data_IF_528537105153
#
_entry.id   IF_528537105153
#
_cell.length_a   1.000
_cell.length_b   1.000
_cell.length_c   1.000
_cell.angle_alpha   90.00
_cell.angle_beta   90.00
_cell.angle_gamma   90.00
#
_symmetry.space_group_name_H-M   'P 1'
#
loop_
_entity.id
_entity.type
_entity.pdbx_description
1 polymer ?
#
# COMPACT_ATOMS: atom_id res chain seq x y z
N UNK A 1 -1.61 -74.48 9.48
CA UNK A 1 -1.79 -73.21 10.65
C UNK A 1 -0.33 -72.48 9.88
N UNK A 2 0.76 -72.95 10.44
CA UNK A 2 1.93 -72.59 10.70
C UNK A 2 1.92 -71.17 9.65
N UNK A 3 2.28 -71.28 8.35
CA UNK A 3 2.72 -70.78 7.07
C UNK A 3 1.61 -69.46 7.23
N UNK A 4 0.33 -69.15 7.29
CA UNK A 4 -0.54 -67.99 7.34
C UNK A 4 -0.17 -66.85 8.42
N UNK A 5 0.12 -68.04 9.73
CA UNK A 5 0.65 -67.04 10.46
C UNK A 5 1.96 -66.38 10.64
N UNK A 6 2.74 -67.11 10.16
CA UNK A 6 4.49 -66.52 9.68
C UNK A 6 4.20 -65.29 8.53
N UNK A 7 3.55 -65.11 7.55
CA UNK A 7 3.17 -64.07 6.78
C UNK A 7 2.32 -62.96 6.81
N UNK A 8 1.85 -63.46 8.28
CA UNK A 8 0.55 -62.21 8.82
C UNK A 8 1.34 -61.47 9.93
N UNK A 9 2.41 -62.22 10.79
CA UNK A 9 3.49 -61.54 11.14
C UNK A 9 4.58 -60.73 10.63
N UNK A 10 5.28 -61.34 9.69
CA UNK A 10 5.62 -60.68 8.57
C UNK A 10 4.96 -58.96 7.70
N UNK A 11 3.77 -59.49 7.40
CA UNK A 11 3.14 -57.97 7.33
C UNK A 11 2.98 -56.88 8.33
N UNK A 12 2.54 -57.62 9.24
CA UNK A 12 1.99 -56.50 10.66
C UNK A 12 3.92 -56.07 11.13
N UNK A 13 4.93 -56.95 11.11
CA UNK A 13 6.12 -56.08 11.35
C UNK A 13 6.76 -54.88 10.03
N UNK A 14 6.45 -55.47 9.02
CA UNK A 14 6.60 -54.84 7.63
C UNK A 14 5.68 -53.66 7.62
N UNK A 15 4.45 -53.16 8.46
CA UNK A 15 3.63 -52.23 8.58
C UNK A 15 4.33 -51.45 9.65
N UNK A 16 4.95 -52.43 10.98
CA UNK A 16 4.80 -50.86 11.97
C UNK A 16 6.53 -50.43 11.38
N UNK A 17 7.38 -51.38 10.78
CA UNK A 17 8.40 -50.37 10.28
C UNK A 17 8.35 -49.11 9.14
N UNK A 18 7.41 -49.28 8.36
CA UNK A 18 7.36 -48.16 7.60
C UNK A 18 6.14 -47.38 8.59
N UNK A 19 5.70 -47.76 9.13
CA UNK A 19 4.79 -46.64 10.07
C UNK A 19 5.59 -45.96 11.28
N UNK A 20 6.92 -46.59 11.40
CA UNK A 20 7.96 -45.92 12.40
C UNK A 20 8.79 -45.10 11.33
N UNK A 21 9.57 -45.38 10.09
CA UNK A 21 9.89 -44.76 9.27
C UNK A 21 8.84 -43.42 8.92
N UNK A 22 7.69 -43.09 9.21
CA UNK A 22 6.84 -42.48 8.88
C UNK A 22 6.80 -41.32 9.73
N UNK A 23 6.47 -41.69 11.23
CA UNK A 23 6.37 -40.55 12.66
C UNK A 23 7.73 -40.01 12.45
N UNK A 24 9.21 -41.08 12.04
CA UNK A 24 10.08 -40.49 12.03
C UNK A 24 10.64 -39.62 11.27
N UNK A 25 10.30 -39.68 10.05
CA UNK A 25 10.14 -38.06 8.97
C UNK A 25 9.29 -37.36 9.45
N UNK A 26 8.09 -37.60 9.91
CA UNK A 26 7.28 -36.48 10.58
C UNK A 26 8.13 -35.59 11.51
N UNK A 27 8.65 -36.93 12.79
CA UNK A 27 9.65 -35.50 13.61
C UNK A 27 10.82 -34.92 13.11
N UNK A 28 11.28 -35.69 12.44
CA UNK A 28 12.71 -34.80 11.77
C UNK A 28 12.23 -33.53 10.95
N UNK A 29 11.07 -33.93 10.57
CA UNK A 29 10.23 -32.42 9.68
C UNK A 29 10.07 -31.25 10.63
N UNK A 30 9.55 -31.70 11.98
CA UNK A 30 8.99 -30.60 12.86
C UNK A 30 10.11 -30.50 13.86
N UNK A 31 11.50 -31.19 14.21
CA UNK A 31 12.39 -30.46 14.39
C UNK A 31 13.05 -29.48 13.44
N UNK A 32 13.45 -29.94 12.18
CA UNK A 32 13.95 -29.29 11.17
C UNK A 32 13.09 -27.85 10.96
N UNK A 33 12.09 -27.50 10.97
CA UNK A 33 10.86 -26.63 11.38
C UNK A 33 11.37 -25.76 12.69
N UNK A 34 11.37 -25.93 13.34
CA UNK A 34 11.80 -25.00 14.64
C UNK A 34 13.42 -25.20 14.81
N UNK A 35 14.05 -25.43 14.02
CA UNK A 35 15.77 -25.15 14.20
C UNK A 35 16.14 -24.23 13.03
N UNK A 36 14.97 -24.12 12.31
CA UNK A 36 14.85 -23.27 11.17
C UNK A 36 14.52 -21.74 11.72
N UNK A 37 13.39 -22.10 12.57
CA UNK A 37 13.14 -20.46 13.42
C UNK A 37 13.94 -19.36 13.65
N UNK A 38 15.43 -19.97 14.54
CA UNK A 38 16.48 -18.90 15.14
C UNK A 38 17.18 -18.57 13.99
N UNK A 39 17.39 -19.39 12.98
CA UNK A 39 18.07 -19.00 12.10
C UNK A 39 18.04 -18.04 11.34
N UNK A 40 16.21 -18.31 10.60
CA UNK A 40 15.83 -17.31 10.28
C UNK A 40 15.50 -15.47 11.32
N UNK A 41 15.28 -15.58 12.59
CA UNK A 41 15.16 -14.62 13.40
C UNK A 41 16.71 -13.91 13.42
N UNK A 42 17.91 -14.83 13.53
CA UNK A 42 19.05 -14.13 13.34
C UNK A 42 19.03 -13.45 12.16
N UNK A 43 18.64 -14.20 10.45
CA UNK A 43 18.95 -13.87 9.46
C UNK A 43 18.03 -12.12 8.97
N UNK A 44 16.78 -12.29 10.01
CA UNK A 44 15.97 -10.54 9.59
C UNK A 44 17.00 -9.68 10.38
N UNK A 45 17.58 -10.44 11.61
CA UNK A 45 18.01 -9.36 12.61
C UNK A 45 19.45 -8.77 11.55
N UNK A 46 20.18 -9.59 11.19
CA UNK A 46 21.41 -9.27 9.89
C UNK A 46 20.99 -8.32 9.25
N UNK A 47 19.91 -8.56 8.31
CA UNK A 47 19.51 -7.78 7.26
C UNK A 47 18.77 -6.51 8.06
N UNK A 48 18.17 -6.26 9.07
CA UNK A 48 17.63 -4.82 9.57
C UNK A 48 19.20 -4.51 10.10
N UNK A 49 19.85 -4.85 10.17
CA UNK A 49 21.53 -4.36 10.79
C UNK A 49 21.80 -3.38 9.72
N UNK A 50 22.12 -4.63 8.63
CA UNK A 50 22.73 -3.59 6.82
C UNK A 50 21.95 -2.76 6.67
N UNK A 51 20.24 -3.13 6.65
CA UNK A 51 19.64 -1.79 6.25
C UNK A 51 20.00 -0.57 7.08
N UNK A 52 20.01 -0.84 8.19
CA UNK A 52 20.09 0.39 8.96
C UNK A 52 21.50 1.16 8.81
N UNK A 53 22.59 0.30 8.47
CA UNK A 53 24.04 0.79 7.78
C UNK A 53 24.25 1.21 6.42
N UNK A 54 23.40 0.77 5.83
CA UNK A 54 23.33 1.52 4.32
C UNK A 54 21.94 3.00 4.42
N UNK A 55 21.42 2.87 5.65
CA UNK A 55 20.53 4.58 5.56
C UNK A 55 21.91 5.27 6.32
N UNK A 56 22.61 5.04 6.96
CA UNK A 56 23.40 5.98 7.82
C UNK A 56 24.48 6.40 6.49
N UNK A 57 24.49 5.82 5.63
CA UNK A 57 25.86 6.56 4.46
C UNK A 57 24.87 7.04 3.39
N UNK A 58 23.76 7.23 3.19
CA UNK A 58 22.78 7.75 2.36
C UNK A 58 23.21 9.30 2.61
N UNK A 59 23.22 10.42 1.75
CA UNK A 59 23.16 11.58 1.92
C UNK A 59 21.71 12.33 2.47
N UNK A 60 21.84 12.50 3.47
CA UNK A 60 20.32 12.98 4.17
C UNK A 60 19.76 13.97 2.88
N UNK A 61 20.98 15.20 2.62
CA UNK A 61 20.62 16.04 1.87
C UNK A 61 20.38 15.42 0.15
N UNK A 62 19.76 14.55 -0.51
CA UNK A 62 19.57 14.19 -1.32
C UNK A 62 18.01 13.72 -1.73
N UNK A 63 17.19 14.27 -2.87
CA UNK A 63 16.22 13.48 -3.59
C UNK A 63 16.08 12.14 -3.04
N UNK A 64 16.70 11.43 -3.49
CA UNK A 64 17.01 10.00 -3.49
C UNK A 64 16.46 9.57 -1.82
N UNK A 65 17.16 10.14 -0.59
CA UNK A 65 17.03 9.65 0.13
C UNK A 65 15.51 10.37 1.02
N UNK A 66 15.43 11.91 0.44
CA UNK A 66 14.07 12.27 0.89
C UNK A 66 12.67 11.76 0.18
N UNK A 67 13.10 10.81 -1.19
CA UNK A 67 12.01 9.85 -1.59
C UNK A 67 11.87 9.17 -0.91
N UNK A 68 12.81 7.95 -0.20
CA UNK A 68 12.51 6.50 -0.11
C UNK A 68 11.88 6.97 1.56
N UNK A 69 12.16 8.36 2.23
CA UNK A 69 11.73 8.07 3.66
C UNK A 69 10.60 8.56 3.95
N UNK A 70 9.93 9.31 2.81
CA UNK A 70 8.56 9.89 2.13
C UNK A 70 7.85 8.89 2.22
N UNK A 71 8.04 8.05 1.34
CA UNK A 71 7.06 6.43 1.50
C UNK A 71 7.39 5.31 2.51
N UNK A 72 8.60 5.59 3.09
CA UNK A 72 8.64 4.93 4.36
C UNK A 72 7.30 5.04 5.05
N UNK A 73 7.54 6.72 5.47
CA UNK A 73 6.43 7.49 6.65
C UNK A 73 5.26 6.81 6.22
N UNK A 74 4.69 7.42 5.09
CA UNK A 74 3.46 7.42 4.34
C UNK A 74 3.20 5.89 3.76
N UNK A 75 3.92 4.60 4.39
CA UNK A 75 3.86 3.23 3.67
C UNK A 75 2.60 2.40 4.23
N UNK A 76 1.90 3.26 5.18
CA UNK A 76 0.55 2.91 5.65
C UNK A 76 -0.57 4.45 6.15
N UNK A 77 -0.58 5.07 4.85
CA UNK A 77 -1.19 6.07 5.44
C UNK A 77 -0.36 6.89 6.45
N UNK A 78 -1.06 8.00 6.66
CA UNK A 78 -0.71 8.85 8.03
C UNK A 78 -1.70 8.60 8.76
N UNK A 79 -1.12 8.45 9.48
CA UNK A 79 -1.41 8.07 11.47
C UNK A 79 -2.50 8.98 11.76
N UNK A 80 -3.51 8.58 12.14
CA UNK A 80 -4.40 9.58 12.97
C UNK A 80 -4.04 10.23 14.45
N UNK A 81 -2.72 9.39 14.97
CA UNK A 81 -1.94 9.97 16.56
C UNK A 81 -1.72 11.36 15.93
N UNK A 82 -1.81 12.51 16.75
CA UNK A 82 -1.15 14.15 16.66
C UNK A 82 0.88 14.05 16.70
N UNK A 83 1.02 13.16 17.36
CA UNK A 83 2.44 12.87 17.47
C UNK A 83 3.17 12.20 16.36
N UNK A 84 2.48 11.80 15.09
CA UNK A 84 2.92 11.06 13.88
C UNK A 84 2.12 11.73 13.16
N UNK A 85 1.49 12.43 13.46
CA UNK A 85 1.63 13.95 12.25
C UNK A 85 2.50 14.86 12.37
N UNK A 86 2.62 15.53 13.56
CA UNK A 86 3.98 16.12 14.23
C UNK A 86 4.92 15.65 13.42
N UNK A 87 5.44 14.43 13.77
CA UNK A 87 6.63 13.80 13.12
C UNK A 87 6.86 13.94 11.73
N UNK A 88 5.81 14.12 11.23
CA UNK A 88 5.32 14.02 9.65
C UNK A 88 5.55 15.53 8.70
N UNK A 89 5.21 16.40 9.69
CA UNK A 89 4.98 17.31 8.99
C UNK A 89 6.78 18.03 9.32
N UNK A 90 7.20 17.66 10.83
CA UNK A 90 8.84 17.83 11.31
C UNK A 90 9.72 17.47 9.80
N UNK A 91 9.55 16.49 9.13
CA UNK A 91 10.24 15.83 8.02
C UNK A 91 10.04 16.54 6.59
N UNK A 92 8.85 16.67 6.59
CA UNK A 92 8.34 17.85 5.59
C UNK A 92 9.07 19.28 5.64
N UNK A 93 9.01 19.73 7.10
CA UNK A 93 9.60 21.63 7.15
C UNK A 93 11.27 20.92 6.92
N UNK A 94 11.40 19.47 7.23
CA UNK A 94 13.12 19.52 7.02
C UNK A 94 13.37 19.50 5.71
N UNK A 95 12.80 18.56 4.91
CA UNK A 95 13.13 18.54 3.50
C UNK A 95 12.29 18.82 2.44
N UNK A 96 11.60 19.35 2.46
CA UNK A 96 10.58 20.63 1.49
C UNK A 96 10.88 21.74 1.48
N UNK A 97 10.32 22.88 1.13
CA UNK A 97 9.80 24.04 0.69
C UNK A 97 8.75 24.42 1.38
N UNK A 98 8.68 25.28 1.93
CA UNK A 98 7.46 26.09 2.99
C UNK A 98 6.28 25.96 1.45
N UNK A 99 6.33 26.70 0.76
CA UNK A 99 5.62 26.57 -0.14
C UNK A 99 5.48 26.02 -1.65
N UNK A 100 5.90 24.80 -1.42
CA UNK A 100 6.08 23.46 -2.11
C UNK A 100 4.93 23.47 -2.91
N UNK A 101 5.27 23.17 -4.42
CA UNK A 101 3.85 22.83 -5.50
C UNK A 101 3.73 21.71 -5.59
N UNK A 102 2.30 21.26 -5.47
CA UNK A 102 1.85 19.63 -5.76
C UNK A 102 1.02 19.92 -6.82
N UNK A 103 1.05 20.93 -8.06
CA UNK A 103 0.25 20.84 -8.60
C UNK A 103 -1.18 21.48 -8.54
N UNK A 104 -1.85 21.08 -7.67
CA UNK A 104 -3.46 21.29 -7.04
C UNK A 104 -3.50 22.19 -5.67
N UNK A 105 -2.81 22.20 -5.19
CA UNK A 105 -1.93 22.92 -4.32
C UNK A 105 -1.24 23.41 -3.54
N UNK A 106 -0.88 24.55 -2.54
CA UNK A 106 1.05 24.82 -2.52
C UNK A 106 0.97 24.61 -0.81
N UNK A 107 2.11 24.18 -0.78
CA UNK A 107 2.47 24.13 0.61
C UNK A 107 2.99 22.79 1.60
N UNK A 108 2.95 23.10 3.09
CA UNK A 108 3.11 21.29 3.56
C UNK A 108 1.86 21.05 4.13
N UNK A 109 0.92 22.29 4.51
CA UNK A 109 -0.38 22.00 5.14
C UNK A 109 -1.06 21.31 4.64
N UNK A 110 -1.37 22.05 2.87
CA UNK A 110 -2.21 21.07 1.89
C UNK A 110 -2.33 19.62 1.50
N UNK A 111 -0.49 19.78 1.90
CA UNK A 111 0.10 18.42 1.50
C UNK A 111 -0.21 17.08 3.01
N UNK A 112 -0.46 17.86 3.61
CA UNK A 112 -1.00 16.85 5.08
C UNK A 112 -2.72 16.78 4.80
N UNK A 113 -2.76 17.32 4.60
CA UNK A 113 -4.39 17.74 3.99
C UNK A 113 -5.06 16.56 3.15
N UNK A 114 -4.30 16.57 2.01
CA UNK A 114 -4.42 15.42 1.35
C UNK A 114 -4.39 14.16 1.76
N UNK A 115 -3.15 13.90 2.79
CA UNK A 115 -2.85 12.80 3.09
C UNK A 115 -3.78 12.27 3.99
N UNK A 116 -4.13 13.14 4.69
CA UNK A 116 -5.21 12.66 6.08
C UNK A 116 -6.46 12.56 5.19
N UNK A 117 -7.21 12.91 3.88
CA UNK A 117 -8.34 12.99 3.15
C UNK A 117 -8.01 11.07 2.36
N UNK A 118 -6.57 10.71 1.71
CA UNK A 118 -6.43 9.76 1.70
C UNK A 118 -6.41 8.62 2.47
N UNK A 119 -6.38 8.93 3.87
CA UNK A 119 -5.78 7.92 4.85
C UNK A 119 -7.28 7.35 5.25
N UNK A 120 -8.20 8.40 5.43
CA UNK A 120 -9.42 8.44 5.79
C UNK A 120 -10.37 7.77 4.65
N UNK A 121 -10.02 7.72 3.28
CA UNK A 121 -11.04 7.19 2.53
C UNK A 121 -10.24 6.07 2.82
N UNK A 122 -9.29 5.46 2.73
CA UNK A 122 -7.87 4.50 2.42
C UNK A 122 -7.69 3.25 4.17
N UNK A 123 -8.45 3.44 4.71
CA UNK A 123 -7.88 3.29 6.11
C UNK A 123 -6.85 2.16 6.21
N UNK A 124 -7.01 1.05 5.55
CA UNK A 124 -5.91 -0.08 5.37
C UNK A 124 -5.26 -0.11 4.14
N UNK A 125 -4.99 1.26 3.74
CA UNK A 125 -4.06 1.32 2.44
C UNK A 125 -2.43 0.60 2.60
N UNK A 126 -2.25 0.60 1.57
CA UNK A 126 -0.37 0.14 1.78
C UNK A 126 -0.14 0.55 0.55
N UNK A 127 1.03 1.47 0.70
CA UNK A 127 1.63 1.72 -0.22
C UNK A 127 3.04 1.35 -0.67
N UNK A 128 3.60 0.55 -1.53
CA UNK A 128 4.80 0.30 -1.81
C UNK A 128 5.94 1.26 -3.19
N UNK A 129 6.65 1.61 -2.48
CA UNK A 129 8.17 2.07 -3.97
C UNK A 129 8.44 1.27 -4.13
N UNK A 130 8.28 0.93 -5.56
CA UNK A 130 8.52 -0.01 -6.63
C UNK A 130 9.80 0.18 -7.13
N UNK A 131 10.29 1.85 -7.67
CA UNK A 131 11.92 2.02 -8.11
C UNK A 131 11.55 3.44 -7.80
N UNK A 132 12.79 3.93 -7.89
CA UNK A 132 13.44 5.46 -8.63
C UNK A 132 14.22 5.86 -9.35
N UNK A 133 14.02 6.86 -10.51
CA UNK A 133 14.22 6.84 -11.42
C UNK A 133 14.91 8.14 -11.84
N UNK A 134 16.31 8.90 -11.97
CA UNK A 134 15.92 10.18 -12.40
C UNK A 134 15.98 10.36 -12.88
N UNK A 135 15.01 11.96 -13.77
CA UNK A 135 15.15 12.18 -15.05
C UNK A 135 16.00 13.50 -15.26
N UNK A 136 15.54 14.48 -14.44
CA UNK A 136 17.17 15.14 -14.83
C UNK A 136 17.69 15.86 -13.38
N UNK A 137 19.07 16.66 -13.82
CA UNK A 137 19.80 16.69 -12.22
C UNK A 137 19.14 17.45 -10.93
N UNK A 138 17.43 17.88 -11.61
CA UNK A 138 16.56 18.86 -10.73
C UNK A 138 15.55 17.86 -10.34
N UNK A 139 15.06 16.51 -11.03
CA UNK A 139 13.74 16.16 -10.91
C UNK A 139 13.93 15.03 -10.26
N UNK A 140 13.79 13.38 -9.45
CA UNK A 140 13.70 12.20 -9.59
C UNK A 140 12.05 11.97 -9.54
N UNK A 141 11.71 10.69 -10.21
CA UNK A 141 10.44 10.16 -9.98
C UNK A 141 10.51 8.86 -9.51
N UNK A 142 9.42 8.61 -8.71
CA UNK A 142 9.58 7.05 -7.80
C UNK A 142 8.44 6.55 -8.70
N UNK A 143 8.58 5.45 -8.76
CA UNK A 143 7.10 4.64 -9.23
C UNK A 143 6.31 3.54 -7.83
N UNK A 144 5.05 3.95 -8.18
CA UNK A 144 4.54 3.25 -6.05
C UNK A 144 3.50 2.27 -6.93
N UNK A 145 3.16 1.33 -6.19
CA UNK A 145 1.94 0.80 -6.42
C UNK A 145 1.47 1.00 -4.95
N UNK A 146 0.15 0.81 -4.78
CA UNK A 146 -0.94 1.28 -3.66
C UNK A 146 -2.25 0.24 -3.73
N UNK A 147 -1.93 -0.57 -2.80
CA UNK A 147 -2.87 -1.43 -2.50
C UNK A 147 -4.05 -1.08 -1.04
N UNK A 148 -5.23 -0.91 -1.77
CA UNK A 148 -6.33 -0.35 -0.92
C UNK A 148 -7.73 -1.57 -0.89
N UNK A 149 -8.95 -1.37 0.22
CA UNK A 149 -10.09 -2.13 -0.17
C UNK A 149 -10.86 -0.79 -0.25
N UNK A 150 -12.13 -1.04 -1.02
CA UNK A 150 -12.97 -0.29 -1.12
C UNK A 150 -14.18 -0.88 -0.34
N UNK A 151 -14.18 0.15 0.85
CA UNK A 151 -15.23 0.07 1.89
C UNK A 151 -16.33 0.81 1.30
N UNK A 152 -17.97 0.17 2.32
CA UNK A 152 -18.46 1.00 2.22
C UNK A 152 -18.43 2.74 2.49
N UNK A 153 -17.73 2.79 3.25
CA UNK A 153 -17.39 4.14 4.19
C UNK A 153 -16.15 4.95 2.77
N UNK A 154 -15.33 4.24 2.41
CA UNK A 154 -14.72 4.70 1.36
C UNK A 154 -16.00 5.02 -0.24
N UNK A 155 -17.20 4.23 -0.53
CA UNK A 155 -18.04 4.87 -1.49
C UNK A 155 -18.27 6.18 -1.04
N UNK A 156 -18.98 6.08 0.50
CA UNK A 156 -19.81 7.35 0.89
C UNK A 156 -18.94 8.65 1.37
N UNK A 157 -17.69 8.46 1.28
CA UNK A 157 -17.06 9.33 1.30
C UNK A 157 -16.22 10.14 -0.10
N UNK A 158 -15.91 9.30 -1.13
CA UNK A 158 -15.34 9.18 -2.14
C UNK A 158 -16.34 9.48 -3.30
N UNK A 159 -17.59 8.40 -3.70
CA UNK A 159 -18.12 7.77 -5.00
C UNK A 159 -19.81 8.49 -4.51
N UNK A 160 -19.62 9.98 -4.51
CA UNK A 160 -21.15 10.20 -3.84
C UNK A 160 -22.48 10.18 -4.64
N UNK A 161 -22.18 9.64 -5.98
CA UNK A 161 -23.39 8.86 -6.97
C UNK A 161 -23.67 7.78 -6.86
N UNK A 162 -22.57 7.06 -5.96
CA UNK A 162 -23.21 5.77 -5.31
C UNK A 162 -23.62 5.64 -3.60
N UNK A 163 -23.67 6.98 -3.15
CA UNK A 163 -23.84 6.73 -1.73
C UNK A 163 -25.24 7.66 -1.79
N UNK A 164 -26.27 7.63 -2.75
CA UNK A 164 -27.64 8.73 -2.82
C UNK A 164 -28.69 7.59 -2.17
N UNK A 165 -29.09 8.17 -1.03
CA UNK A 165 -29.77 7.15 -0.27
C UNK A 165 -31.65 7.36 -0.38
N UNK A 166 -31.42 8.12 -1.68
CA UNK A 166 -32.87 9.00 -2.65
C UNK A 166 -33.73 7.32 -2.61
N UNK A 167 -33.69 6.87 -1.86
CA UNK A 167 -34.83 5.29 -2.21
C UNK A 167 -35.12 4.21 -3.02
N UNK A 168 -34.25 4.45 -4.13
CA UNK A 168 -34.40 3.74 -5.64
C UNK A 168 -32.81 4.27 -6.17
N UNK A 169 -31.91 3.81 -5.49
CA UNK A 169 -30.45 3.33 -6.11
C UNK A 169 -30.91 2.74 -7.47
N UNK A 170 -31.05 2.90 -8.85
CA UNK A 170 -31.41 2.23 -9.62
C UNK A 170 -30.47 0.75 -10.02
N UNK A 171 -31.55 0.10 -10.58
CA UNK A 171 -30.89 -1.96 -10.42
C UNK A 171 -29.15 -1.63 -10.83
N UNK A 172 -29.07 -0.94 -11.92
CA UNK A 172 -27.67 -0.53 -12.53
C UNK A 172 -26.76 -0.46 -10.95
N UNK A 173 -26.88 0.85 -10.33
CA UNK A 173 -26.28 1.20 -9.04
C UNK A 173 -25.99 0.32 -8.10
N UNK A 174 -26.79 -0.61 -8.06
CA UNK A 174 -26.79 -1.25 -6.80
C UNK A 174 -25.92 -2.58 -7.21
N UNK A 175 -26.24 -3.29 -8.69
CA UNK A 175 -25.15 -4.05 -8.72
C UNK A 175 -23.84 -3.68 -8.96
N UNK A 176 -23.80 -2.35 -9.28
CA UNK A 176 -22.18 -1.57 -9.08
C UNK A 176 -21.52 -1.94 -7.83
N UNK A 177 -22.38 -0.80 -7.05
CA UNK A 177 -22.07 -1.26 -5.24
C UNK A 177 -21.82 -2.61 -4.75
N UNK A 178 -22.69 -3.48 -5.31
CA UNK A 178 -22.44 -4.96 -4.87
C UNK A 178 -20.95 -5.53 -5.66
N UNK A 179 -20.61 -4.39 -7.00
CA UNK A 179 -18.87 -5.18 -7.77
C UNK A 179 -18.00 -4.35 -7.04
N UNK A 180 -18.16 -3.57 -6.59
CA UNK A 180 -17.30 -2.44 -6.07
C UNK A 180 -17.08 -2.71 -4.14
N UNK A 181 -17.67 -3.28 -3.53
CA UNK A 181 -17.65 -2.91 -1.98
C UNK A 181 -17.05 -4.03 -1.92
N UNK A 182 -16.04 -4.20 -0.56
CA UNK A 182 -15.10 -5.18 -0.20
C UNK A 182 -13.93 -5.85 -1.20
N UNK A 183 -13.74 -5.15 -2.40
CA UNK A 183 -13.02 -5.57 -3.32
C UNK A 183 -11.65 -4.98 -3.17
N UNK A 184 -10.55 -5.23 -3.28
CA UNK A 184 -9.44 -5.01 -3.02
C UNK A 184 -8.96 -4.64 -4.56
N UNK A 185 -8.12 -3.28 -4.16
CA UNK A 185 -7.25 -2.69 -5.52
C UNK A 185 -6.41 -2.62 -5.78
N UNK A 186 -4.78 -2.52 -6.83
CA UNK A 186 -4.27 -2.05 -6.60
C UNK A 186 -3.65 -1.03 -7.80
N UNK A 187 -3.99 0.13 -7.08
CA UNK A 187 -3.63 1.38 -8.06
C UNK A 187 -2.11 1.84 -8.45
N UNK A 188 -1.30 1.65 -9.93
CA UNK A 188 -0.33 2.17 -10.05
C UNK A 188 0.03 3.62 -10.07
N UNK A 189 1.04 4.25 -9.59
CA UNK A 189 1.42 5.62 -9.82
C UNK A 189 2.88 5.57 -9.87
N UNK A 190 2.66 7.29 -9.66
CA UNK A 190 4.07 7.93 -10.13
C UNK A 190 4.15 9.38 -8.83
N UNK A 191 5.49 9.68 -8.18
CA UNK A 191 5.69 10.65 -7.47
C UNK A 191 7.09 11.63 -8.50
N UNK A 192 6.49 12.93 -8.80
CA UNK A 192 7.76 12.98 -9.07
C UNK A 192 8.50 14.33 -8.20
N UNK A 193 9.62 14.74 -7.81
CA UNK A 193 10.32 14.92 -6.69
C UNK A 193 11.39 15.88 -7.38
N UNK A 194 10.63 17.26 -7.34
CA UNK A 194 11.66 18.27 -8.30
C UNK A 194 12.22 18.83 -7.37
N UNK A 195 13.63 18.96 -7.24
CA UNK A 195 14.96 19.11 -6.34
C UNK A 195 15.34 20.77 -6.86
N UNK A 196 15.67 21.48 -5.55
CA UNK A 196 16.81 22.28 -5.70
C UNK A 196 18.01 21.86 -4.79
N UNK A 197 18.79 22.55 -5.86
CA UNK A 197 20.30 21.85 -5.14
C UNK A 197 21.15 23.16 -4.44
N UNK A 198 20.54 24.33 -4.54
CA UNK A 198 20.95 25.01 -3.97
C UNK A 198 20.50 24.98 -2.12
N UNK A 199 19.21 25.12 -2.23
CA UNK A 199 18.55 25.07 -0.72
C UNK A 199 18.59 23.57 0.16
N UNK A 200 19.03 22.60 -1.18
CA UNK A 200 18.82 21.57 -0.60
C UNK A 200 17.29 20.77 -0.02
N UNK A 201 16.37 21.25 -0.85
CA UNK A 201 15.26 20.87 -0.37
C UNK A 201 14.33 20.63 -1.30
N UNK A 202 13.22 19.64 -1.51
CA UNK A 202 12.02 19.35 -2.56
C UNK A 202 11.07 21.00 -2.88
N UNK A 203 10.80 21.26 -3.78
CA UNK A 203 10.68 22.31 -4.17
C UNK A 203 9.13 22.21 -4.97
N UNK A 204 9.31 20.89 -5.96
CA UNK A 204 7.91 20.49 -6.11
C UNK A 204 7.94 18.53 -6.34
N UNK A 205 6.45 18.78 -5.38
CA UNK A 205 5.62 17.21 -5.63
C UNK A 205 4.81 16.97 -6.23
N UNK A 206 4.66 16.64 -7.64
CA UNK A 206 3.76 16.03 -7.96
C UNK A 206 3.45 14.63 -8.52
N UNK A 207 1.99 14.38 -7.93
CA UNK A 207 1.80 13.26 -7.22
C UNK A 207 0.54 12.21 -8.72
N UNK A 208 0.58 10.95 -9.23
CA UNK A 208 -0.27 10.54 -10.42
C UNK A 208 -0.55 9.27 -10.27
N UNK A 209 -1.77 8.65 -9.77
CA UNK A 209 -2.04 7.36 -9.27
C UNK A 209 -3.33 6.98 -10.28
N UNK A 210 -2.91 5.96 -11.10
CA UNK A 210 -4.19 5.17 -12.04
C UNK A 210 -5.30 4.47 -11.20
N UNK A 211 -6.70 4.66 -10.88
CA UNK A 211 -7.51 4.53 -10.98
C UNK A 211 -8.49 3.73 -11.90
N UNK A 212 -8.27 4.75 -12.87
CA UNK A 212 -9.00 4.07 -13.68
C UNK A 212 -8.91 2.47 -14.50
N UNK A 213 -7.93 1.97 -14.43
CA UNK A 213 -7.75 0.62 -14.90
C UNK A 213 -7.99 -0.12 -13.79
N UNK A 214 -7.68 -0.36 -12.51
CA UNK A 214 -8.45 -0.85 -11.74
C UNK A 214 -9.73 -1.02 -11.45
N UNK A 215 -10.49 0.23 -11.81
CA UNK A 215 -11.76 0.47 -11.76
C UNK A 215 -12.70 -0.34 -12.86
N UNK A 216 -12.38 0.12 -14.44
CA UNK A 216 -12.46 -0.73 -15.39
C UNK A 216 -12.32 -2.11 -15.39
N UNK A 217 -11.26 -2.86 -14.69
CA UNK A 217 -11.75 -3.95 -14.54
C UNK A 217 -12.38 -5.10 -13.89
N UNK A 218 -12.31 -4.13 -12.84
CA UNK A 218 -13.93 -4.87 -12.20
C UNK A 218 -14.76 -4.14 -12.27
N UNK A 219 -14.92 -3.40 -12.26
CA UNK A 219 -16.45 -2.91 -13.77
C UNK A 219 -16.78 -3.56 -14.95
N UNK A 220 -16.15 -3.74 -15.77
CA UNK A 220 -15.90 -4.27 -17.15
C UNK A 220 -16.89 -3.35 -17.84
N UNK A 221 -16.93 -1.75 -17.38
CA UNK A 221 -17.70 -1.05 -18.40
C UNK A 221 -17.06 0.51 -18.24
N UNK A 222 -16.69 1.26 -18.92
CA UNK A 222 -16.25 2.47 -19.06
C UNK A 222 -17.53 3.57 -19.05
N UNK A 223 -18.72 2.74 -19.29
CA UNK A 223 -19.90 4.05 -18.77
C UNK A 223 -19.96 3.33 -17.27
N UNK A 224 -20.13 2.54 -16.70
CA UNK A 224 -19.89 2.13 -14.58
C UNK A 224 -18.83 3.01 -14.70
N UNK A 225 -17.73 3.33 -14.80
CA UNK A 225 -16.89 3.66 -14.00
C UNK A 225 -17.17 5.38 -14.57
N UNK A 226 -17.76 5.99 -15.36
CA UNK A 226 -18.37 7.39 -15.60
C UNK A 226 -19.52 7.74 -14.58
N UNK A 227 -19.76 6.46 -14.39
CA UNK A 227 -21.11 6.58 -13.57
C UNK A 227 -20.58 6.65 -11.84
N UNK A 228 -19.77 5.82 -11.17
CA UNK A 228 -19.27 6.20 -10.35
C UNK A 228 -18.46 7.52 -9.90
N UNK A 229 -17.45 7.80 -11.02
CA UNK A 229 -16.43 8.84 -11.03
C UNK A 229 -17.40 10.37 -11.55
N UNK A 230 -18.70 9.90 -11.45
CA UNK A 230 -19.73 11.49 -11.66
C UNK A 230 -20.00 11.75 -10.42
N UNK A 231 -19.43 13.70 -9.86
CA UNK A 231 -19.42 13.95 -8.82
C UNK A 231 -18.64 13.28 -7.81
N UNK A 232 -17.54 12.13 -8.30
CA UNK A 232 -16.98 11.64 -7.08
C UNK A 232 -15.57 12.93 -6.45
N UNK A 233 -15.39 12.66 -5.26
CA UNK A 233 -14.57 13.53 -4.58
C UNK A 233 -13.01 13.42 -4.92
N UNK A 234 -12.85 12.40 -5.96
CA UNK A 234 -11.21 12.18 -6.63
C UNK A 234 -11.30 11.62 -7.50
N UNK A 235 -10.14 12.25 -8.88
CA UNK A 235 -10.71 11.94 -9.89
C UNK A 235 -9.89 10.56 -9.88
N UNK A 236 -9.67 10.26 -11.74
CA UNK A 236 -9.29 8.88 -12.37
C UNK A 236 -7.82 9.18 -12.00
N UNK A 237 -7.07 9.88 -11.99
CA UNK A 237 -5.91 9.98 -11.70
C UNK A 237 -5.09 10.15 -10.52
N UNK A 238 -5.97 10.20 -9.40
CA UNK A 238 -5.84 9.73 -8.21
C UNK A 238 -5.75 11.72 -7.27
N UNK A 239 -6.22 12.57 -8.13
CA UNK A 239 -6.68 13.43 -7.42
C UNK A 239 -7.95 13.88 -6.39
N UNK A 240 -7.07 14.48 -5.14
CA UNK A 240 -8.20 14.39 -4.59
C UNK A 240 -9.12 15.84 -5.31
N UNK A 241 -10.30 15.75 -5.22
CA UNK A 241 -11.48 17.62 -5.59
C UNK A 241 -11.69 18.23 -4.38
N UNK A 242 -10.57 18.94 -4.00
CA UNK A 242 -11.37 19.91 -2.78
C UNK A 242 -12.78 20.01 -2.68
N UNK A 243 -13.23 20.03 -1.68
CA UNK A 243 -14.37 20.44 -1.03
C UNK A 243 -14.95 21.74 -0.79
N UNK A 244 -15.28 22.53 -1.79
CA UNK A 244 -15.10 23.88 -1.79
C UNK A 244 -16.11 24.46 -0.44
N UNK A 245 -16.48 24.74 0.29
CA UNK A 245 -16.90 25.41 1.20
C UNK A 245 -18.38 25.74 0.56
N UNK A 246 -19.58 25.58 1.08
CA UNK A 246 -20.61 26.38 0.47
C UNK A 246 -20.32 28.27 0.87
N UNK A 247 -20.47 28.66 -0.56
CA UNK A 247 -20.07 30.18 -0.76
C UNK A 247 -21.29 30.85 0.28
N UNK A 248 -21.09 31.26 1.68
CA UNK A 248 -21.97 31.85 2.42
C UNK A 248 -22.58 33.50 1.55
#
# INVERSE_FOLDING_TARGET
MGKLHAIMKAHRDRRNLIQQRHIRKKKKKMQDLVDSIPKLRNEIEQLQLQRFTLRERLPKESAWFVAVEYFRVLQYGLSGLEAAQERFLNFLSASMAPDIDTGNASGLQDLVRSWKIFTQAFPDCHIQLQGLKQLTRGALVATTSTRVTLTHHTLQYLFRSLADDNKTLSKRRKEIVAKVVDQHIVMRGSVRFDWDETTKRVVGLHSHTDMLTPMLNLLGSLEDVSLVFSHAAITLDGTFIPIKPPSE
#
